data_IF_569199448086
#
_entry.id   IF_569199448086
#
_cell.length_a   1.000
_cell.length_b   1.000
_cell.length_c   1.000
_cell.angle_alpha   90.00
_cell.angle_beta   90.00
_cell.angle_gamma   90.00
#
_symmetry.space_group_name_H-M   'P 1'
#
loop_
_entity.id
_entity.type
_entity.pdbx_description
1 polymer ?
#
# COMPACT_ATOMS: atom_id res chain seq x y z
N UNK A 1 24.77 2.89 -23.78
CA UNK A 1 23.79 3.86 -22.36
C UNK A 1 22.50 3.44 -23.25
N UNK A 2 21.96 4.24 -24.44
CA UNK A 2 20.67 4.43 -24.95
C UNK A 2 19.69 2.97 -24.91
N UNK A 3 20.10 2.10 -24.92
CA UNK A 3 19.32 0.50 -25.43
C UNK A 3 19.16 -0.14 -23.83
N UNK A 4 20.35 0.23 -22.79
CA UNK A 4 19.53 -0.04 -21.43
C UNK A 4 17.93 1.00 -20.82
N UNK A 5 18.48 2.28 -21.42
CA UNK A 5 17.19 3.44 -20.88
C UNK A 5 16.27 2.70 -21.73
N UNK A 6 15.59 2.43 -22.88
CA UNK A 6 14.90 1.96 -23.77
C UNK A 6 14.12 0.73 -22.98
N UNK A 7 15.38 0.07 -22.38
CA UNK A 7 14.47 -1.32 -21.84
C UNK A 7 14.15 -1.19 -20.60
N UNK A 8 14.64 -0.44 -19.51
CA UNK A 8 14.34 0.15 -18.17
C UNK A 8 12.56 0.95 -18.80
N UNK A 9 12.17 1.51 -19.74
CA UNK A 9 10.97 2.24 -19.86
C UNK A 9 10.00 0.82 -20.38
N UNK A 10 10.64 0.13 -21.43
CA UNK A 10 9.38 -0.55 -21.84
C UNK A 10 9.36 -1.88 -20.53
N UNK A 11 9.76 -1.97 -19.99
CA UNK A 11 9.92 -2.91 -18.68
C UNK A 11 8.96 -2.01 -17.63
N UNK A 12 9.40 -1.15 -17.17
CA UNK A 12 8.30 -0.16 -16.52
C UNK A 12 6.80 0.11 -17.19
N UNK A 13 6.91 0.42 -18.26
CA UNK A 13 5.46 0.10 -19.21
C UNK A 13 4.61 -0.91 -18.89
N UNK A 14 5.42 -1.74 -18.96
CA UNK A 14 4.70 -3.37 -19.25
C UNK A 14 4.26 -3.73 -17.57
N UNK A 15 5.16 -3.28 -16.70
CA UNK A 15 4.92 -3.16 -14.94
C UNK A 15 3.56 -2.60 -14.79
N UNK A 16 3.32 -1.41 -15.24
CA UNK A 16 2.36 -0.62 -15.24
C UNK A 16 1.08 -1.06 -16.22
N UNK A 17 0.94 -1.37 -16.65
CA UNK A 17 0.12 -2.00 -18.07
C UNK A 17 -0.30 -3.50 -17.52
N UNK A 18 0.31 -4.15 -16.62
CA UNK A 18 0.37 -5.68 -16.56
C UNK A 18 -0.78 -4.92 -14.75
N UNK A 19 -0.69 -4.45 -14.25
CA UNK A 19 -1.45 -3.28 -12.76
C UNK A 19 -1.90 -3.22 -13.14
N UNK A 20 -2.42 -1.98 -14.51
CA UNK A 20 -3.43 -1.72 -14.67
C UNK A 20 -4.73 -2.30 -15.18
N UNK A 21 -4.05 -3.52 -16.06
CA UNK A 21 -5.32 -4.63 -16.41
C UNK A 21 -5.94 -5.43 -15.31
N UNK A 22 -4.68 -5.67 -14.61
CA UNK A 22 -5.87 -6.28 -13.18
C UNK A 22 -6.25 -5.19 -12.15
N UNK A 23 -6.37 -4.16 -12.76
CA UNK A 23 -7.46 -2.95 -11.23
C UNK A 23 -8.49 -3.00 -12.69
N UNK A 24 -8.27 -2.94 -13.86
CA UNK A 24 -9.64 -2.51 -14.83
C UNK A 24 -10.50 -3.83 -14.34
N UNK A 25 -10.55 -4.79 -13.35
CA UNK A 25 -11.63 -5.92 -13.49
C UNK A 25 -12.47 -5.71 -12.49
N UNK A 26 -13.80 -6.08 -12.78
CA UNK A 26 -14.66 -5.78 -11.71
C UNK A 26 -14.54 -5.92 -10.28
N UNK A 27 -13.83 -7.22 -9.94
CA UNK A 27 -13.47 -7.54 -8.48
C UNK A 27 -12.29 -6.50 -7.66
N UNK A 28 -12.15 -5.83 -8.86
CA UNK A 28 -10.57 -4.97 -8.51
C UNK A 28 -11.38 -3.41 -8.14
N UNK A 29 -12.74 -3.19 -8.88
CA UNK A 29 -12.87 -2.01 -8.45
C UNK A 29 -13.40 -1.95 -7.58
N UNK A 30 -14.19 -3.13 -6.81
CA UNK A 30 -14.99 -3.32 -5.92
C UNK A 30 -13.71 -3.61 -4.77
N UNK A 31 -12.93 -4.00 -4.90
CA UNK A 31 -11.94 -3.65 -3.80
C UNK A 31 -10.80 -2.55 -3.73
N UNK A 32 -11.26 -1.96 -4.77
CA UNK A 32 -10.91 -0.31 -4.63
C UNK A 32 -11.66 0.57 -3.92
N UNK A 33 -12.57 0.57 -4.04
CA UNK A 33 -14.06 1.30 -3.29
C UNK A 33 -14.23 0.61 -1.30
N UNK A 34 -13.75 -0.50 -1.27
CA UNK A 34 -14.05 -1.34 -0.47
C UNK A 34 -12.31 -0.28 0.44
N UNK A 35 -11.70 -0.10 -0.27
CA UNK A 35 -9.90 0.19 0.42
C UNK A 35 -10.21 1.91 0.38
N UNK A 36 -10.95 2.73 -0.31
CA UNK A 36 -11.66 4.13 -0.20
C UNK A 36 -12.56 4.19 1.07
N UNK A 37 -12.97 3.21 1.38
CA UNK A 37 -14.01 3.35 2.71
C UNK A 37 -13.07 2.77 3.73
N UNK A 38 -12.35 1.76 3.48
CA UNK A 38 -11.34 1.63 4.86
C UNK A 38 -9.96 2.73 5.12
N UNK A 39 -9.97 3.76 4.54
CA UNK A 39 -9.70 4.24 4.32
C UNK A 39 -10.01 5.52 4.89
N UNK A 40 -11.25 5.92 4.81
CA UNK A 40 -12.02 7.07 5.35
C UNK A 40 -10.86 7.85 6.46
N UNK A 41 -10.91 8.70 6.15
CA UNK A 41 -10.04 9.91 7.16
C UNK A 41 -8.79 9.45 7.36
N UNK A 42 -8.35 8.64 7.30
CA UNK A 42 -7.10 8.48 7.27
C UNK A 42 -5.84 9.89 6.78
N UNK A 43 -6.34 10.38 6.04
CA UNK A 43 -5.60 11.04 5.72
C UNK A 43 -5.37 12.60 6.91
N UNK A 44 -6.32 12.78 7.64
CA UNK A 44 -6.00 13.44 8.69
C UNK A 44 -4.85 13.55 9.57
N UNK A 45 -4.33 12.00 9.62
CA UNK A 45 -3.29 11.21 10.83
C UNK A 45 -2.36 11.44 9.63
N UNK A 46 -1.63 11.76 8.42
CA UNK A 46 -1.18 11.80 7.48
C UNK A 46 0.04 12.54 7.45
N UNK A 47 0.95 13.61 7.61
CA UNK A 47 1.69 14.65 7.54
C UNK A 47 1.34 14.99 5.81
N UNK A 48 1.14 16.09 5.23
CA UNK A 48 1.58 16.07 3.62
C UNK A 48 3.09 15.99 3.52
N UNK A 49 3.85 16.21 4.05
CA UNK A 49 5.24 15.48 3.53
C UNK A 49 5.94 14.28 4.42
N UNK A 50 4.93 13.29 4.69
CA UNK A 50 5.26 11.98 5.14
C UNK A 50 5.51 11.19 4.37
N UNK A 51 6.48 10.16 4.40
CA UNK A 51 7.27 9.19 3.63
C UNK A 51 6.61 7.63 4.15
N UNK A 52 5.45 7.33 3.70
CA UNK A 52 4.85 6.21 4.18
C UNK A 52 4.96 4.92 3.10
N UNK A 53 5.90 4.03 4.39
CA UNK A 53 6.26 2.69 3.71
C UNK A 53 5.01 1.79 3.88
N UNK A 54 5.32 0.55 2.38
CA UNK A 54 3.83 -0.39 3.01
C UNK A 54 4.57 -1.46 3.36
N UNK A 55 3.73 -1.83 4.31
CA UNK A 55 3.46 -3.26 4.84
C UNK A 55 2.42 -4.24 4.59
N UNK A 56 2.57 -5.60 4.57
CA UNK A 56 1.52 -6.52 4.51
C UNK A 56 1.48 -7.51 4.64
N UNK A 57 0.59 -8.57 5.47
CA UNK A 57 0.70 -9.80 5.82
C UNK A 57 0.43 -11.19 4.55
N UNK A 58 -0.38 -10.16 3.87
CA UNK A 58 -1.21 -11.14 2.12
C UNK A 58 -0.01 -11.86 1.28
N UNK A 59 -0.64 -13.14 0.78
CA UNK A 59 0.11 -14.07 -0.12
C UNK A 59 0.75 -12.85 -1.01
N UNK A 60 2.53 -12.93 -1.56
CA UNK A 60 2.51 -12.53 -1.95
C UNK A 60 2.43 -11.88 -3.52
N UNK A 61 1.37 -12.53 -4.22
CA UNK A 61 0.57 -12.42 -5.76
C UNK A 61 -0.87 -11.01 -5.36
N UNK A 62 -0.53 -10.53 -4.08
CA UNK A 62 -1.15 -9.66 -3.88
C UNK A 62 -0.98 -8.56 -3.21
N UNK A 63 0.44 -8.40 -3.14
CA UNK A 63 1.18 -7.54 -2.31
C UNK A 63 1.33 -6.44 -3.27
N UNK A 64 1.62 -6.57 -4.78
CA UNK A 64 1.41 -5.37 -5.61
C UNK A 64 0.23 -4.80 -5.77
N UNK A 65 -0.66 -5.65 -6.00
CA UNK A 65 -1.87 -5.03 -6.07
C UNK A 65 -3.13 -4.14 -5.05
N UNK A 66 -2.59 -4.76 -3.85
CA UNK A 66 -2.91 -4.08 -2.78
C UNK A 66 -1.78 -2.77 -2.78
N UNK A 67 -0.51 -3.10 -2.44
CA UNK A 67 0.91 -1.37 -2.72
C UNK A 67 -0.11 -0.23 -3.76
N UNK A 68 -0.56 -1.01 -5.57
CA UNK A 68 -0.80 0.05 -5.98
C UNK A 68 -2.38 0.51 -5.48
N UNK A 69 -3.07 0.01 -5.22
CA UNK A 69 -4.43 0.74 -4.83
C UNK A 69 -4.48 1.22 -3.59
N UNK A 70 -3.04 0.78 -2.72
CA UNK A 70 -3.27 1.81 -1.70
C UNK A 70 -2.67 3.57 -1.99
N UNK A 71 -2.10 3.09 -2.99
CA UNK A 71 -1.21 4.46 -3.70
C UNK A 71 -2.18 5.36 -4.45
N UNK A 72 -2.86 4.77 -4.63
CA UNK A 72 -4.03 5.21 -5.61
C UNK A 72 -4.95 6.28 -4.38
N UNK A 73 -5.39 5.45 -3.45
CA UNK A 73 -6.09 5.84 -2.67
C UNK A 73 -5.92 7.20 -1.52
N UNK A 74 -4.54 6.64 -1.58
CA UNK A 74 -3.85 7.96 -0.63
C UNK A 74 -2.60 8.92 -1.20
N UNK A 75 -2.91 8.73 -2.60
CA UNK A 75 -1.96 9.52 -3.57
C UNK A 75 -0.50 8.79 -3.53
N UNK A 76 0.55 9.47 -3.94
CA UNK A 76 1.62 8.77 -4.35
C UNK A 76 2.81 9.35 -3.38
N UNK A 77 2.41 9.27 -1.58
CA UNK A 77 2.76 8.97 -0.71
C UNK A 77 3.28 8.15 -0.39
N UNK A 78 2.88 6.73 -0.63
CA UNK A 78 2.95 5.90 -0.36
C UNK A 78 4.40 4.71 -1.12
N UNK A 79 5.53 4.82 0.04
CA UNK A 79 6.77 4.00 -0.72
C UNK A 79 6.68 2.41 -0.17
N UNK A 80 7.27 1.84 -1.75
CA UNK A 80 7.35 0.21 -0.97
C UNK A 80 8.21 0.18 -0.80
N UNK A 81 9.40 1.00 0.09
CA UNK A 81 10.69 0.58 0.95
C UNK A 81 10.92 1.62 1.94
N UNK A 82 11.27 0.66 2.95
CA UNK A 82 11.35 1.34 4.33
C UNK A 82 12.29 2.21 4.57
N UNK A 83 12.99 1.77 3.86
CA UNK A 83 14.49 3.10 4.56
C UNK A 83 13.90 4.68 4.02
N UNK A 84 13.61 5.31 5.23
CA UNK A 84 13.87 6.79 5.07
C UNK A 84 12.03 6.55 5.01
N UNK A 85 11.50 6.23 5.55
CA UNK A 85 10.08 6.15 6.10
C UNK A 85 9.46 6.89 7.58
N UNK A 86 8.56 7.99 7.32
CA UNK A 86 8.66 8.20 8.72
C UNK A 86 7.57 7.55 9.54
N UNK A 87 6.54 6.96 8.38
CA UNK A 87 5.54 6.55 8.40
C UNK A 87 5.44 5.10 7.67
N UNK A 88 4.60 4.13 8.56
CA UNK A 88 4.59 3.01 7.82
C UNK A 88 2.85 1.91 7.74
N UNK A 89 2.23 2.25 6.71
CA UNK A 89 0.50 1.50 6.01
C UNK A 89 0.77 -0.23 6.15
N UNK A 90 0.42 -0.62 7.27
CA UNK A 90 0.27 -2.12 7.59
C UNK A 90 -1.06 -2.21 6.81
N UNK A 91 -1.67 -2.86 5.73
CA UNK A 91 -2.38 -3.98 5.40
C UNK A 91 -2.07 -5.23 6.19
N UNK A 92 -3.44 -6.00 6.31
CA UNK A 92 -3.83 -7.36 7.40
C UNK A 92 -4.76 -7.73 6.99
N UNK A 93 -4.88 -8.78 5.59
CA UNK A 93 -6.10 -9.83 6.43
C UNK A 93 -6.23 -10.63 7.38
N UNK A 94 -7.18 -10.24 8.09
CA UNK A 94 -7.76 -10.85 9.55
C UNK A 94 -7.95 -12.29 9.38
N UNK A 95 -8.02 -13.20 8.20
CA UNK A 95 -7.93 -14.04 8.35
C UNK A 95 -6.45 -14.56 8.31
N UNK A 96 -4.93 -14.50 8.25
CA UNK A 96 -3.52 -14.61 7.94
C UNK A 96 -3.49 -14.19 9.70
N UNK A 97 -2.36 -14.64 9.92
CA UNK A 97 -1.25 -14.12 10.83
C UNK A 97 -1.03 -13.08 11.30
N UNK A 98 -1.16 -12.08 12.38
CA UNK A 98 -0.76 -10.62 12.64
C UNK A 98 0.85 -10.50 12.72
N UNK A 99 1.27 -9.14 11.78
CA UNK A 99 2.35 -8.94 11.82
C UNK A 99 2.93 -8.70 12.99
N UNK A 100 4.26 -8.37 14.30
CA UNK A 100 4.71 -8.22 15.28
C UNK A 100 4.35 -6.62 15.35
N UNK A 101 4.28 -5.71 15.88
CA UNK A 101 3.97 -4.46 16.20
C UNK A 101 5.10 -3.77 17.11
N UNK A 102 6.06 -4.67 17.41
CA UNK A 102 6.40 -4.13 19.20
C UNK A 102 7.25 -2.96 18.75
N UNK A 103 8.14 -2.53 17.62
CA UNK A 103 8.81 -1.47 17.20
C UNK A 103 8.19 0.12 16.76
N UNK A 104 6.91 -0.20 16.66
CA UNK A 104 6.23 0.84 15.89
C UNK A 104 5.19 1.69 17.33
N UNK A 105 4.84 2.27 17.13
CA UNK A 105 4.15 3.53 18.05
C UNK A 105 3.05 3.45 16.91
N UNK A 106 1.27 2.85 17.45
CA UNK A 106 -0.15 3.12 16.58
C UNK A 106 -0.08 4.67 16.07
N UNK A 107 -0.40 5.34 15.07
CA UNK A 107 -1.34 6.52 15.07
C UNK A 107 -2.54 6.38 14.63
N UNK A 108 -3.26 5.24 14.26
CA UNK A 108 -4.45 5.09 13.46
C UNK A 108 -4.63 3.89 12.94
N UNK A 109 -5.82 3.60 13.44
CA UNK A 109 -6.24 1.80 12.61
C UNK A 109 -8.01 2.02 12.58
N UNK A 110 -8.15 1.03 11.46
CA UNK A 110 -9.37 0.82 10.95
C UNK A 110 -9.60 -0.76 10.78
N UNK A 111 -10.66 -1.13 10.61
CA UNK A 111 -11.06 -2.18 9.76
C UNK A 111 -12.19 -2.76 9.20
N UNK A 112 -12.37 -3.62 7.94
CA UNK A 112 -13.26 -3.57 7.33
C UNK A 112 -13.56 -5.48 7.64
N UNK A 113 -14.75 -6.39 7.10
CA UNK A 113 -14.80 -7.44 7.02
C UNK A 113 -13.90 -8.51 6.44
N UNK A 114 -12.69 -8.11 5.99
CA UNK A 114 -11.68 -8.62 4.97
C UNK A 114 -10.00 -8.19 5.57
N UNK A 115 -10.38 -6.70 6.04
CA UNK A 115 -8.99 -6.51 5.91
C UNK A 115 -8.78 -5.65 6.98
N UNK A 116 -7.60 -5.08 7.95
CA UNK A 116 -7.68 -4.33 8.58
C UNK A 116 -6.08 -3.08 8.00
N UNK A 117 -6.25 -1.63 8.41
CA UNK A 117 -5.25 -1.52 8.63
C UNK A 117 -4.75 -0.39 9.46
N UNK A 118 -3.40 -0.52 9.84
CA UNK A 118 -2.82 0.07 10.85
C UNK A 118 -1.72 1.18 10.37
N UNK A 119 -1.86 2.44 10.51
CA UNK A 119 -0.33 4.08 10.76
C UNK A 119 0.13 3.20 12.02
N UNK A 120 1.23 3.64 11.45
CA UNK A 120 1.87 3.64 12.69
C UNK A 120 3.16 4.24 12.00
N UNK A 121 4.38 4.99 13.03
CA UNK A 121 5.37 5.57 13.29
C UNK A 121 6.49 4.51 13.69
N UNK A 122 7.74 4.26 13.30
CA UNK A 122 9.11 3.40 14.15
C UNK A 122 9.57 4.27 15.42
N UNK A 123 8.90 3.54 16.56
CA UNK A 123 9.93 4.11 17.80
C UNK A 123 11.31 4.15 17.88
N UNK A 124 11.31 5.14 18.04
CA UNK A 124 13.24 6.13 18.07
C UNK A 124 13.17 5.77 19.14
#
# INVERSE_FOLDING_TARGET
MKKAVILVIFYLCWITFKNYRKLGSEKADTELDTMSILFAGIENHISPDSQIAFKTNAPSDRHGVLYFKSALVLAPAVLQLESGADTVLLLEELALPATALTDYAIIAQGANRRMKYTLMRPKR
#
